data_IF_485037227717
#
_entry.id   IF_485037227717
#
_cell.length_a   1.000
_cell.length_b   1.000
_cell.length_c   1.000
_cell.angle_alpha   90.00
_cell.angle_beta   90.00
_cell.angle_gamma   90.00
#
_symmetry.space_group_name_H-M   'P 1'
#
loop_
_entity.id
_entity.type
_entity.pdbx_description
1 polymer ?
#
# COMPACT_ATOMS: atom_id res chain seq x y z
N UNK A 1 -11.77 -14.77 -26.04
CA UNK A 1 -11.66 -15.71 -27.20
C UNK A 1 -11.08 -14.50 -28.44
N UNK A 2 -9.96 -15.39 -28.86
CA UNK A 2 -9.51 -13.94 -29.40
C UNK A 2 -9.69 -14.48 -30.84
N UNK A 3 -10.22 -13.23 -31.89
CA UNK A 3 -10.58 -13.52 -33.44
C UNK A 3 -9.61 -14.82 -33.76
N UNK A 4 -9.50 -15.24 -35.34
CA UNK A 4 -8.78 -16.35 -36.13
C UNK A 4 -7.86 -17.64 -34.99
N UNK A 5 -7.65 -17.03 -33.46
CA UNK A 5 -6.70 -17.74 -32.62
C UNK A 5 -7.74 -18.43 -31.75
N UNK A 6 -9.06 -18.12 -31.17
CA UNK A 6 -9.81 -18.83 -30.23
C UNK A 6 -9.42 -18.70 -29.00
N UNK A 7 -9.51 -19.62 -27.94
CA UNK A 7 -8.67 -19.56 -26.77
C UNK A 7 -7.32 -19.95 -26.45
N UNK A 8 -6.58 -18.60 -26.04
CA UNK A 8 -4.97 -19.11 -25.76
C UNK A 8 -5.14 -18.92 -23.76
N UNK A 9 -4.23 -19.95 -23.54
CA UNK A 9 -4.29 -20.06 -22.31
C UNK A 9 -3.01 -19.53 -21.88
N UNK A 10 -2.55 -18.69 -21.35
CA UNK A 10 -1.58 -17.71 -20.77
C UNK A 10 -1.29 -17.48 -19.34
N UNK A 11 -2.37 -18.16 -18.32
CA UNK A 11 -2.08 -18.59 -17.09
C UNK A 11 -0.44 -18.83 -16.57
N UNK A 12 0.32 -17.99 -15.66
CA UNK A 12 1.32 -17.84 -15.81
C UNK A 12 2.54 -17.33 -16.95
N UNK A 13 2.24 -16.84 -17.39
CA UNK A 13 2.63 -16.18 -18.79
C UNK A 13 2.82 -14.60 -18.24
N UNK A 14 4.20 -14.42 -18.48
CA UNK A 14 4.31 -12.96 -18.59
C UNK A 14 3.56 -12.15 -19.61
N UNK A 15 3.37 -10.82 -19.92
CA UNK A 15 2.85 -9.92 -20.26
C UNK A 15 3.60 -9.59 -22.05
N UNK A 16 4.88 -9.42 -21.80
CA UNK A 16 5.56 -9.92 -23.36
C UNK A 16 5.68 -11.56 -23.95
N UNK A 17 5.76 -12.23 -22.86
CA UNK A 17 5.14 -13.93 -23.64
C UNK A 17 4.52 -14.30 -23.88
N UNK A 18 2.86 -13.81 -23.27
CA UNK A 18 1.96 -13.37 -23.90
C UNK A 18 2.18 -12.84 -25.14
N UNK A 19 2.23 -11.23 -25.47
CA UNK A 19 2.63 -10.91 -26.57
C UNK A 19 3.60 -12.14 -27.50
N UNK A 20 4.40 -12.36 -27.28
CA UNK A 20 5.13 -12.95 -28.27
C UNK A 20 4.76 -14.54 -28.52
N UNK A 21 4.00 -15.00 -27.85
CA UNK A 21 2.85 -16.44 -28.28
C UNK A 21 1.79 -15.78 -29.63
N UNK A 22 1.40 -14.31 -29.07
CA UNK A 22 0.36 -14.39 -29.87
C UNK A 22 0.45 -14.25 -31.12
N UNK A 23 1.63 -13.19 -31.45
CA UNK A 23 3.02 -12.50 -32.68
C UNK A 23 3.09 -14.29 -33.24
N UNK A 24 3.73 -15.31 -32.62
CA UNK A 24 3.75 -16.51 -33.01
C UNK A 24 2.55 -16.98 -34.02
N UNK A 25 1.64 -16.83 -33.03
CA UNK A 25 0.24 -17.14 -33.65
C UNK A 25 0.11 -16.76 -34.74
N UNK A 26 -0.14 -15.64 -35.18
CA UNK A 26 -0.68 -14.87 -35.87
C UNK A 26 0.25 -14.27 -37.36
N UNK A 27 1.20 -14.57 -37.11
CA UNK A 27 2.28 -15.04 -38.30
C UNK A 27 2.04 -15.67 -39.48
N UNK A 28 1.80 -16.74 -39.38
CA UNK A 28 0.90 -17.60 -40.27
C UNK A 28 -0.37 -17.27 -40.88
N UNK A 29 -0.97 -16.30 -40.34
CA UNK A 29 -2.14 -15.85 -40.98
C UNK A 29 -2.08 -14.39 -41.46
N UNK A 30 -1.11 -13.67 -41.49
CA UNK A 30 -0.80 -12.13 -41.75
C UNK A 30 0.64 -12.34 -42.59
N UNK A 31 0.46 -11.77 -43.85
CA UNK A 31 1.98 -11.50 -45.02
C UNK A 31 3.11 -10.37 -43.70
N UNK A 32 2.89 -10.11 -42.72
CA UNK A 32 3.85 -9.25 -42.19
C UNK A 32 3.68 -9.41 -40.77
N UNK A 33 4.81 -8.84 -39.72
CA UNK A 33 5.11 -9.48 -38.24
C UNK A 33 3.97 -8.28 -37.93
N UNK A 34 2.88 -9.17 -37.50
CA UNK A 34 1.88 -7.69 -36.01
C UNK A 34 2.88 -7.74 -34.87
N UNK A 35 2.32 -6.10 -34.40
CA UNK A 35 2.75 -5.90 -33.04
C UNK A 35 1.87 -5.46 -32.26
N UNK A 36 1.58 -6.89 -31.17
CA UNK A 36 1.23 -7.08 -30.25
C UNK A 36 1.32 -6.74 -28.83
N UNK A 37 0.31 -5.77 -28.19
CA UNK A 37 0.30 -5.03 -27.13
C UNK A 37 -0.17 -5.93 -26.13
N UNK A 38 0.26 -6.25 -24.77
CA UNK A 38 -0.26 -6.95 -23.69
C UNK A 38 -0.35 -6.53 -22.50
N UNK A 39 -1.60 -6.14 -22.02
CA UNK A 39 -1.86 -4.88 -20.69
C UNK A 39 -2.86 -5.96 -19.69
N UNK A 40 -2.60 -5.50 -18.45
CA UNK A 40 -3.36 -5.84 -17.25
C UNK A 40 -4.44 -4.52 -17.13
N UNK A 41 -5.58 -5.13 -17.46
CA UNK A 41 -6.75 -4.03 -17.25
C UNK A 41 -6.78 -3.56 -16.14
N UNK A 42 -7.28 -4.82 -15.25
CA UNK A 42 -7.34 -4.16 -13.84
C UNK A 42 -6.54 -4.71 -12.94
N UNK A 43 -5.35 -3.93 -13.29
CA UNK A 43 -3.88 -3.68 -12.49
C UNK A 43 -4.50 -3.15 -10.81
N UNK A 44 -4.70 -3.39 -9.80
CA UNK A 44 -4.80 -2.59 -8.61
C UNK A 44 -4.20 -3.49 -7.65
N UNK A 45 -3.77 -2.06 -6.53
CA UNK A 45 -2.89 -2.33 -5.57
C UNK A 45 -3.90 -1.96 -4.55
N UNK A 46 -3.81 -1.85 -2.98
CA UNK A 46 -4.63 -1.31 -1.91
C UNK A 46 -3.34 -0.93 -1.14
N UNK A 47 -3.49 0.45 -0.58
CA UNK A 47 -2.21 1.08 -0.07
C UNK A 47 -3.43 1.81 1.21
N UNK A 48 -2.67 0.82 2.56
CA UNK A 48 -3.80 1.68 4.03
C UNK A 48 -2.76 1.38 4.82
N UNK A 49 -3.69 2.18 6.32
CA UNK A 49 -2.69 2.65 7.40
C UNK A 49 -2.24 3.99 7.70
N UNK A 50 -0.96 4.39 7.90
CA UNK A 50 -0.52 5.82 8.00
C UNK A 50 -0.03 6.44 6.58
N UNK A 51 -1.09 6.21 6.09
CA UNK A 51 -0.54 7.08 4.78
C UNK A 51 -1.64 8.20 4.84
N UNK A 52 -1.32 9.33 3.68
CA UNK A 52 -2.16 10.95 3.32
C UNK A 52 -3.20 10.50 3.12
N UNK A 53 -3.52 9.50 2.01
CA UNK A 53 -4.87 8.98 0.93
C UNK A 53 -4.67 7.62 1.03
N UNK A 54 -5.18 6.60 2.20
CA UNK A 54 -5.38 5.53 2.41
C UNK A 54 -6.53 5.13 0.77
N UNK A 55 -6.01 4.15 0.30
CA UNK A 55 -7.57 3.33 -0.73
C UNK A 55 -6.68 2.52 -1.61
N UNK A 56 -7.82 2.07 -2.68
CA UNK A 56 -7.50 1.31 -3.57
C UNK A 56 -6.50 1.94 -4.78
N UNK A 57 -5.90 1.58 -5.36
CA UNK A 57 -5.21 2.37 -6.44
C UNK A 57 -4.88 1.87 -7.77
N UNK A 58 -5.93 2.13 -9.16
CA UNK A 58 -5.67 1.56 -10.45
C UNK A 58 -3.92 1.77 -10.98
N UNK A 59 -2.83 0.60 -11.23
CA UNK A 59 -2.07 0.81 -11.57
C UNK A 59 -2.02 0.88 -13.28
N UNK A 60 -1.67 2.02 -13.86
CA UNK A 60 -1.51 1.99 -15.77
C UNK A 60 -0.74 0.99 -16.12
N UNK A 61 0.76 1.14 -15.77
CA UNK A 61 1.69 0.72 -16.08
C UNK A 61 1.97 -1.04 -15.47
N UNK A 62 2.76 -1.98 -16.49
CA UNK A 62 2.90 -2.51 -16.46
C UNK A 62 3.43 -3.35 -14.82
N UNK A 63 4.17 -2.24 -14.21
CA UNK A 63 4.39 -2.68 -12.85
C UNK A 63 4.49 -1.26 -12.26
N UNK A 64 4.62 -1.66 -10.77
CA UNK A 64 4.71 -0.38 -9.85
C UNK A 64 5.42 -0.82 -8.73
N UNK A 65 6.10 -0.30 -8.45
CA UNK A 65 6.98 -0.15 -7.16
C UNK A 65 6.37 -0.09 -5.90
N UNK A 66 6.97 -0.41 -4.39
CA UNK A 66 6.52 -0.08 -3.16
C UNK A 66 6.98 1.70 -3.44
N UNK A 67 7.40 2.19 -3.64
CA UNK A 67 7.60 3.59 -3.29
C UNK A 67 6.39 4.03 -4.20
N UNK A 68 6.33 4.01 -5.63
CA UNK A 68 5.51 4.63 -6.30
C UNK A 68 4.16 4.42 -5.57
N UNK A 69 3.82 3.09 -5.15
CA UNK A 69 2.39 2.91 -4.15
C UNK A 69 2.22 3.47 -3.21
N UNK A 70 3.60 4.22 -2.12
CA UNK A 70 3.02 4.70 -1.23
C UNK A 70 3.05 6.50 -1.58
N UNK A 71 3.47 6.61 -2.87
CA UNK A 71 3.68 8.12 -3.70
C UNK A 71 2.47 8.27 -3.92
N UNK A 72 1.26 7.24 -4.33
CA UNK A 72 -0.02 7.01 -4.88
C UNK A 72 -0.54 7.53 -3.96
N UNK A 73 -0.39 6.94 -2.51
CA UNK A 73 -1.46 7.80 -1.56
C UNK A 73 -0.62 8.89 -0.88
N UNK A 74 -0.47 9.33 -1.45
CA UNK A 74 0.72 10.53 -0.75
C UNK A 74 1.37 10.82 0.37
N UNK A 75 2.16 9.62 0.21
CA UNK A 75 3.59 9.29 1.16
C UNK A 75 3.07 9.02 2.56
N UNK A 76 3.67 8.65 3.24
CA UNK A 76 3.34 8.07 4.96
C UNK A 76 2.98 9.50 5.65
N UNK A 77 2.06 9.06 6.79
CA UNK A 77 1.88 10.25 7.56
C UNK A 77 3.35 10.25 8.46
N UNK A 78 3.46 11.38 9.43
CA UNK A 78 4.56 12.07 10.16
C UNK A 78 4.77 10.64 11.33
N UNK A 79 3.38 9.28 11.31
CA UNK A 79 3.16 8.19 12.00
C UNK A 79 3.41 7.04 11.50
N UNK A 80 3.64 7.24 10.19
CA UNK A 80 3.92 6.46 9.42
C UNK A 80 5.36 5.61 9.93
N UNK A 81 5.57 4.20 10.34
CA UNK A 81 6.92 3.81 10.28
C UNK A 81 7.30 2.95 8.53
N UNK A 82 8.30 3.84 8.33
CA UNK A 82 9.22 3.36 7.06
C UNK A 82 9.96 2.12 7.03
N UNK A 83 10.53 1.71 8.32
CA UNK A 83 10.97 0.57 8.76
C UNK A 83 9.85 -0.71 8.95
N UNK A 84 8.98 -0.35 8.72
CA UNK A 84 8.47 -2.22 8.44
C UNK A 84 6.56 -1.74 8.10
N UNK A 85 6.76 -1.31 6.82
CA UNK A 85 5.61 -1.23 5.65
C UNK A 85 5.91 -3.04 5.23
N UNK A 86 4.75 -3.41 5.27
CA UNK A 86 4.22 -5.18 5.32
C UNK A 86 3.18 -5.17 3.75
N UNK A 87 3.79 -6.09 2.53
CA UNK A 87 2.82 -6.25 2.15
C UNK A 87 2.18 -7.95 2.19
N UNK A 88 0.82 -7.53 2.26
CA UNK A 88 -0.09 -8.94 2.12
C UNK A 88 -0.24 -9.48 1.00
N UNK A 89 0.16 -10.45 0.48
CA UNK A 89 0.11 -10.96 -0.84
C UNK A 89 -0.62 -12.37 -0.83
N UNK A 90 -1.55 -12.66 -1.87
CA UNK A 90 -1.90 -13.52 -1.62
C UNK A 90 -1.62 -14.86 -2.73
N UNK A 91 -0.74 -15.95 -2.22
CA UNK A 91 0.35 -16.74 -3.64
C UNK A 91 -0.56 -17.88 -2.75
N UNK A 92 -0.79 -18.72 -4.28
CA UNK A 92 -1.61 -20.10 -4.50
C UNK A 92 -3.08 -20.07 -3.28
N UNK A 93 -3.64 -19.35 -3.34
CA UNK A 93 -4.68 -18.88 -2.73
C UNK A 93 -4.32 -18.68 -0.70
N UNK A 94 -3.17 -18.90 -0.47
CA UNK A 94 -2.66 -18.64 0.64
C UNK A 94 -2.39 -16.88 0.77
N UNK A 95 -2.62 -16.54 2.11
CA UNK A 95 -1.72 -14.87 2.82
C UNK A 95 -0.40 -15.14 2.96
N UNK A 96 0.64 -14.51 2.15
CA UNK A 96 2.15 -13.74 2.46
C UNK A 96 2.38 -12.52 3.32
N UNK A 97 2.38 -12.70 4.22
CA UNK A 97 3.14 -11.11 4.85
C UNK A 97 4.64 -10.71 5.06
N UNK A 98 5.11 -9.65 3.86
CA UNK A 98 6.58 -9.49 3.58
C UNK A 98 6.44 -8.24 4.05
N UNK A 99 7.29 -8.08 5.12
CA UNK A 99 8.18 -7.15 5.59
C UNK A 99 9.10 -6.54 4.87
N UNK A 100 8.79 -5.03 4.56
CA UNK A 100 9.53 -4.33 4.24
C UNK A 100 10.02 -2.98 4.90
N UNK A 101 11.63 -2.51 4.55
CA UNK A 101 12.23 -1.18 5.00
C UNK A 101 12.38 -0.35 4.34
N UNK A 102 11.52 0.98 4.21
CA UNK A 102 11.92 1.85 3.31
C UNK A 102 13.10 2.76 3.55
N UNK A 103 14.01 2.51 4.19
CA UNK A 103 14.81 3.07 4.54
C UNK A 103 15.99 2.31 4.28
N UNK A 104 15.99 1.11 4.28
CA UNK A 104 17.09 -0.07 3.31
C UNK A 104 17.42 0.45 1.99
N UNK A 105 18.53 0.88 1.39
CA UNK A 105 19.22 1.17 0.24
C UNK A 105 19.30 -0.13 -0.88
N UNK A 106 19.34 -1.26 -0.19
CA UNK A 106 19.11 -2.21 -1.10
C UNK A 106 17.76 -2.95 -1.41
N UNK A 107 16.92 -2.14 -0.68
CA UNK A 107 15.35 -2.42 -1.18
C UNK A 107 14.92 -2.38 -2.78
N UNK A 108 15.54 -1.82 -3.49
CA UNK A 108 15.34 -2.31 -4.92
C UNK A 108 16.03 -3.51 -5.10
N UNK A 109 16.49 -3.92 -5.07
CA UNK A 109 17.19 -5.46 -5.07
C UNK A 109 16.32 -6.56 -4.83
N UNK A 110 15.37 -6.20 -4.00
CA UNK A 110 14.44 -7.36 -3.05
C UNK A 110 13.58 -8.14 -4.05
N UNK A 111 13.67 -9.17 -4.15
CA UNK A 111 12.02 -9.74 -5.26
C UNK A 111 10.77 -9.32 -5.13
N UNK A 112 10.69 -8.41 -3.72
CA UNK A 112 9.17 -8.16 -3.18
C UNK A 112 9.09 -6.51 -3.41
N UNK A 113 10.24 -6.31 -3.93
CA UNK A 113 10.23 -4.59 -4.61
C UNK A 113 9.47 -3.84 -4.98
N UNK A 114 8.74 -4.94 -6.52
CA UNK A 114 7.83 -4.32 -7.18
C UNK A 114 6.46 -5.41 -6.71
N UNK A 115 5.66 -4.87 -6.38
CA UNK A 115 4.16 -5.32 -6.34
C UNK A 115 3.27 -5.84 -7.04
N UNK A 116 2.25 -6.58 -6.99
CA UNK A 116 1.83 -7.83 -7.55
C UNK A 116 0.24 -7.16 -7.87
N UNK A 117 -0.46 -7.40 -8.76
CA UNK A 117 -2.11 -7.53 -8.51
C UNK A 117 -2.84 -8.16 -7.37
N UNK A 118 -3.32 -6.85 -6.58
CA UNK A 118 -4.49 -7.29 -5.02
C UNK A 118 -3.03 -7.23 -4.44
N UNK A 119 -2.18 -6.93 -3.99
CA UNK A 119 -1.37 -6.69 -3.36
C UNK A 119 -2.09 -5.34 -2.32
N UNK A 120 -1.94 -5.50 -0.73
CA UNK A 120 -2.26 -4.58 -0.03
C UNK A 120 -0.80 -4.13 0.56
N UNK A 121 -0.57 -3.02 0.70
CA UNK A 121 0.62 -2.03 1.04
C UNK A 121 -0.14 -1.71 2.42
N UNK A 122 0.43 -2.36 3.83
CA UNK A 122 0.12 -1.87 4.84
C UNK A 122 1.10 -0.96 5.56
N UNK A 123 1.35 0.02 6.35
CA UNK A 123 1.98 1.21 7.17
C UNK A 123 1.22 0.96 7.89
N UNK A 124 1.90 0.35 9.25
CA UNK A 124 2.08 0.02 10.94
C UNK A 124 1.96 1.55 11.12
N UNK A 125 0.95 2.14 11.99
CA UNK A 125 1.39 3.36 12.85
C UNK A 125 2.88 3.53 13.88
N UNK A 126 3.03 4.22 14.58
CA UNK A 126 3.85 4.27 15.00
C UNK A 126 3.55 4.27 16.69
N UNK A 127 4.48 3.87 17.75
CA UNK A 127 4.55 4.03 19.25
C UNK A 127 3.23 5.49 19.82
N UNK A 128 3.82 6.81 19.01
CA UNK A 128 3.07 7.85 19.63
C UNK A 128 1.42 8.12 19.09
N UNK A 129 1.36 7.52 18.12
CA UNK A 129 0.03 7.46 17.87
C UNK A 129 -0.48 5.80 18.26
N UNK A 130 -0.24 5.12 18.34
CA UNK A 130 -0.77 4.05 18.79
C UNK A 130 -0.78 4.72 20.87
N UNK A 131 0.10 5.50 21.27
CA UNK A 131 -0.33 5.87 22.57
C UNK A 131 -1.50 7.15 22.58
N UNK A 132 -1.25 7.88 21.46
CA UNK A 132 -2.27 8.50 21.25
C UNK A 132 -3.76 8.43 21.85
N UNK A 133 -3.86 6.82 20.78
CA UNK A 133 -5.22 6.11 20.52
C UNK A 133 -5.90 5.57 21.85
N UNK A 134 -5.03 5.30 23.02
CA UNK A 134 -4.73 4.76 24.09
C UNK A 134 -5.46 5.91 25.07
N UNK A 135 -4.30 6.97 25.13
CA UNK A 135 -4.88 8.08 25.78
C UNK A 135 -6.62 8.78 25.63
N UNK A 136 -7.48 8.02 26.25
CA UNK A 136 -9.32 8.48 26.17
C UNK A 136 -9.44 9.40 26.58
N UNK A 137 -10.51 10.42 26.76
CA UNK A 137 -10.96 11.44 26.95
C UNK A 137 -11.04 11.32 28.13
N UNK A 138 -11.02 10.54 28.96
CA UNK A 138 -10.79 10.22 30.88
C UNK A 138 -9.86 11.08 31.34
N UNK A 139 -8.78 10.47 30.35
CA UNK A 139 -7.42 11.26 31.28
C UNK A 139 -7.30 12.74 31.14
N UNK A 140 -7.79 13.27 29.93
CA UNK A 140 -7.81 14.85 29.75
C UNK A 140 -8.85 15.48 30.64
N UNK A 141 -9.81 14.76 31.06
CA UNK A 141 -11.18 15.55 31.88
C UNK A 141 -10.25 15.40 33.15
N UNK A 142 -9.54 14.54 33.35
CA UNK A 142 -8.43 14.45 34.93
C UNK A 142 -8.03 15.12 35.01
N UNK A 143 -7.30 15.39 34.55
CA UNK A 143 -6.21 16.70 33.58
C UNK A 143 -7.35 18.48 34.21
N UNK A 144 -8.24 18.50 33.55
CA UNK A 144 -9.04 19.04 33.64
C UNK A 144 -9.72 19.74 34.71
N UNK A 145 -9.82 18.34 35.46
CA UNK A 145 -10.57 18.79 36.52
C UNK A 145 -9.50 19.28 37.95
N UNK A 146 -8.41 18.56 38.09
CA UNK A 146 -7.08 18.65 38.86
C UNK A 146 -6.89 19.94 38.62
N UNK A 147 -6.60 20.66 37.42
CA UNK A 147 -6.18 22.09 37.20
C UNK A 147 -8.03 22.99 38.08
N UNK A 148 -8.88 22.70 37.77
CA UNK A 148 -9.84 23.42 38.50
C UNK A 148 -9.53 23.49 39.68
N UNK A 149 -9.79 22.14 40.51
CA UNK A 149 -9.28 22.59 41.87
C UNK A 149 -8.09 23.34 42.46
N UNK A 150 -7.33 23.25 41.68
CA UNK A 150 -5.83 23.98 42.01
C UNK A 150 -6.00 25.39 42.13
N UNK A 151 -6.76 25.97 41.38
CA UNK A 151 -6.86 27.38 40.29
C UNK A 151 -8.06 27.73 41.49
N UNK A 152 -9.15 27.00 42.32
CA UNK A 152 -10.17 27.12 43.72
C UNK A 152 -9.27 27.23 44.89
N UNK A 153 -8.69 26.60 45.02
CA UNK A 153 -7.69 26.83 46.01
C UNK A 153 -6.86 27.70 45.93
N UNK A 154 -5.98 27.91 44.88
CA UNK A 154 -5.65 29.67 44.79
C UNK A 154 -6.66 30.65 45.27
N UNK A 155 -7.62 30.99 44.80
CA UNK A 155 -8.57 31.51 44.86
C UNK A 155 -8.98 31.91 46.52
N UNK A 156 -8.96 30.69 47.10
CA UNK A 156 -9.91 30.55 48.38
C UNK A 156 -8.75 30.85 49.46
N UNK A 157 -7.37 30.62 48.99
CA UNK A 157 -6.16 31.49 49.80
C UNK A 157 -6.03 32.95 49.63
N UNK A 158 -6.15 33.36 48.63
CA UNK A 158 -6.08 34.93 48.28
C UNK A 158 -7.49 35.50 49.29
N UNK A 159 -8.47 34.90 49.07
CA UNK A 159 -9.69 35.83 49.76
C UNK A 159 -9.85 35.79 51.31
N UNK A 160 -8.87 34.38 51.85
CA UNK A 160 -8.75 34.55 53.40
C UNK A 160 -7.59 35.10 54.00
N UNK A 161 -6.93 35.39 53.16
CA UNK A 161 -5.55 36.70 53.34
C UNK A 161 -5.89 37.79 53.32
#
# INVERSE_FOLDING_TARGET
VFPVLGTLKVGGMTTQETSELIVGKLERYLKERPIVTVRLVNYKISVIGEVSRPGVYTVNNEQVNVFEAVAMAGDLTIYGKRDNVRIIRTVDGKQKLITINLNDENIIYSPDFYLRQNDIVYVEPNKAKKQSANIGSSTNLLISITSILISLAGLMVNILR
#
